data_IF_252464180867
#
_entry.id   IF_252464180867
#
_cell.length_a   1.000
_cell.length_b   1.000
_cell.length_c   1.000
_cell.angle_alpha   90.00
_cell.angle_beta   90.00
_cell.angle_gamma   90.00
#
_symmetry.space_group_name_H-M   'P 1'
#
loop_
_entity.id
_entity.type
_entity.pdbx_description
1 polymer ?
#
# COMPACT_ATOMS: atom_id res chain seq x y z
N UNK A 1 7.86 34.43 -11.60
CA UNK A 1 8.87 33.44 -10.52
C UNK A 1 8.37 32.29 -10.42
N UNK A 2 9.11 31.07 -10.87
CA UNK A 2 8.49 29.89 -10.90
C UNK A 2 8.36 28.90 -9.83
N UNK A 3 7.20 28.63 -9.18
CA UNK A 3 6.47 27.92 -8.42
C UNK A 3 7.70 26.59 -7.66
N UNK A 4 7.47 27.00 -6.59
CA UNK A 4 8.42 26.00 -5.54
C UNK A 4 7.62 24.71 -5.47
N UNK A 5 8.56 23.56 -5.51
CA UNK A 5 7.89 21.75 -5.09
C UNK A 5 7.24 21.86 -3.60
N UNK A 6 7.49 23.00 -2.44
CA UNK A 6 6.78 22.75 -1.31
C UNK A 6 5.36 23.42 -1.66
N UNK A 7 5.27 24.53 -2.38
CA UNK A 7 3.85 25.28 -3.12
C UNK A 7 2.86 24.19 -3.72
N UNK A 8 3.72 23.63 -4.51
CA UNK A 8 2.52 22.71 -5.16
C UNK A 8 2.31 21.22 -4.33
N UNK A 9 3.04 20.99 -3.16
CA UNK A 9 2.94 20.19 -2.46
C UNK A 9 1.80 20.39 -1.38
N UNK A 10 1.76 21.79 -1.18
CA UNK A 10 0.31 22.73 0.13
C UNK A 10 -0.85 22.27 -1.18
N UNK A 11 -0.53 22.74 -2.52
CA UNK A 11 -1.77 22.69 -3.62
C UNK A 11 -2.53 21.09 -3.13
N UNK A 12 -1.89 20.38 -3.32
CA UNK A 12 -1.78 19.39 -3.34
C UNK A 12 -2.45 18.82 -2.38
N UNK A 13 -2.22 18.99 -0.97
CA UNK A 13 -2.52 19.08 -0.21
C UNK A 13 -4.12 18.90 0.36
N UNK A 14 -4.40 20.80 0.31
CA UNK A 14 -5.36 21.47 0.28
C UNK A 14 -6.33 20.75 -0.62
N UNK A 15 -6.70 20.08 -1.62
CA UNK A 15 -6.91 19.38 -3.13
C UNK A 15 -7.67 18.17 -2.28
N UNK A 16 -6.46 17.21 -1.41
CA UNK A 16 -7.21 16.26 -0.53
C UNK A 16 -7.82 16.56 -0.06
N UNK A 17 -7.66 17.57 0.95
CA UNK A 17 -8.23 17.66 2.43
C UNK A 17 -9.37 17.62 1.73
N UNK A 18 -9.56 19.02 0.45
CA UNK A 18 -11.00 18.98 0.31
C UNK A 18 -12.29 17.33 -0.12
N UNK A 19 -11.41 16.69 -1.27
CA UNK A 19 -11.44 15.09 -2.01
C UNK A 19 -11.70 14.51 -0.83
N UNK A 20 -11.17 14.37 0.34
CA UNK A 20 -11.38 13.34 1.40
C UNK A 20 -12.77 13.48 2.30
N UNK A 21 -12.92 14.81 2.28
CA UNK A 21 -14.05 15.27 3.30
C UNK A 21 -15.73 14.68 2.30
N UNK A 22 -15.48 15.07 1.00
CA UNK A 22 -16.54 14.80 -0.17
C UNK A 22 -16.56 13.07 0.05
N UNK A 23 -15.90 12.07 -0.42
CA UNK A 23 -15.58 10.61 -0.74
C UNK A 23 -16.19 9.72 1.00
N UNK A 24 -15.63 10.74 2.16
CA UNK A 24 -15.44 10.01 3.43
C UNK A 24 -14.41 9.15 3.31
N UNK A 25 -13.44 9.92 2.63
CA UNK A 25 -12.05 9.42 3.28
C UNK A 25 -11.43 10.24 4.36
N UNK A 26 -10.19 9.81 5.08
CA UNK A 26 -9.49 10.44 6.11
C UNK A 26 -8.12 10.57 5.03
N UNK A 27 -7.51 11.98 5.95
CA UNK A 27 -6.44 12.63 5.47
C UNK A 27 -5.37 12.29 6.23
N UNK A 28 -4.38 12.28 6.39
CA UNK A 28 -3.28 12.52 7.21
C UNK A 28 -1.93 12.42 6.53
N UNK A 29 -0.99 13.13 6.79
CA UNK A 29 0.52 14.11 6.25
C UNK A 29 0.74 13.17 4.41
N UNK A 30 -0.31 13.85 3.77
CA UNK A 30 -0.32 13.94 2.15
C UNK A 30 -0.44 12.20 1.92
N UNK A 31 -1.55 11.63 2.20
CA UNK A 31 -1.87 10.25 2.44
C UNK A 31 -3.52 10.44 2.62
N UNK A 32 -4.27 9.84 1.46
CA UNK A 32 -5.65 9.89 1.66
C UNK A 32 -5.81 8.13 2.17
N UNK A 33 -6.42 7.89 2.87
CA UNK A 33 -6.63 6.23 3.72
C UNK A 33 -8.10 6.27 3.92
N UNK A 34 -8.28 5.05 3.83
CA UNK A 34 -10.24 4.96 4.37
C UNK A 34 -10.12 2.98 4.70
N UNK A 35 -10.67 2.60 5.13
CA UNK A 35 -11.18 1.18 5.48
C UNK A 35 -12.60 0.72 5.12
N UNK A 36 -12.46 -0.12 4.46
CA UNK A 36 -13.79 -0.47 3.79
C UNK A 36 -13.76 -2.18 3.97
N UNK A 37 -14.70 -2.31 4.93
CA UNK A 37 -14.46 -4.05 5.81
C UNK A 37 -13.41 -4.02 6.40
N UNK A 38 -12.79 -5.38 5.88
CA UNK A 38 -11.22 -5.71 6.24
C UNK A 38 -10.13 -5.27 5.13
N UNK A 39 -10.14 -4.95 4.41
CA UNK A 39 -9.37 -4.06 3.33
C UNK A 39 -8.77 -2.49 4.10
N UNK A 40 -8.05 -2.35 3.40
CA UNK A 40 -7.18 -0.82 4.05
C UNK A 40 -6.77 -0.51 2.54
N UNK A 41 -7.23 0.74 1.64
CA UNK A 41 -6.60 1.60 0.50
C UNK A 41 -5.88 2.72 1.52
N UNK A 42 -5.12 3.25 0.46
CA UNK A 42 -4.16 4.53 0.44
C UNK A 42 -4.29 4.84 -0.70
N UNK A 43 -3.96 6.29 -0.50
CA UNK A 43 -3.44 7.26 -1.93
C UNK A 43 -2.49 7.99 -1.62
N UNK A 44 -1.20 7.80 -2.22
CA UNK A 44 0.01 8.81 -2.41
C UNK A 44 -0.28 9.45 -4.25
N UNK A 45 -0.31 11.22 -3.23
CA UNK A 45 -0.51 11.60 -4.63
C UNK A 45 0.77 12.64 -4.71
N UNK A 46 1.45 12.81 -5.67
CA UNK A 46 2.61 13.65 -5.70
C UNK A 46 2.57 14.61 -6.72
N UNK A 47 3.49 16.08 -6.39
CA UNK A 47 3.39 16.78 -7.89
C UNK A 47 5.09 16.77 -7.73
N UNK A 48 5.55 16.51 -9.03
CA UNK A 48 7.13 16.66 -9.24
C UNK A 48 7.52 17.48 -10.45
N UNK A 49 7.81 18.69 -9.99
CA UNK A 49 8.08 19.91 -10.74
C UNK A 49 8.98 20.15 -11.76
N UNK A 50 9.93 19.21 -11.58
CA UNK A 50 11.09 18.99 -13.21
C UNK A 50 10.61 18.47 -13.88
N UNK A 51 9.92 17.19 -13.89
CA UNK A 51 9.25 16.49 -14.84
C UNK A 51 8.11 16.89 -15.18
N UNK A 52 7.31 17.66 -14.37
CA UNK A 52 5.92 18.46 -15.19
C UNK A 52 4.96 17.61 -14.93
N UNK A 53 4.97 15.96 -13.61
CA UNK A 53 4.11 15.54 -13.38
C UNK A 53 2.95 15.97 -12.13
N UNK A 54 1.83 14.97 -12.07
CA UNK A 54 1.45 14.59 -11.26
C UNK A 54 1.09 13.39 -11.34
N UNK A 55 1.62 12.40 -10.06
CA UNK A 55 1.90 11.25 -10.04
C UNK A 55 0.44 10.66 -8.88
N UNK A 56 0.03 9.80 -9.28
CA UNK A 56 -1.06 9.31 -8.53
C UNK A 56 -0.68 7.77 -8.18
N UNK A 57 -0.68 7.07 -7.06
CA UNK A 57 -1.03 5.53 -7.00
C UNK A 57 -1.72 5.38 -5.51
N UNK A 58 -3.09 4.33 -6.09
CA UNK A 58 -3.97 3.34 -5.04
C UNK A 58 -3.35 2.09 -5.16
N UNK A 59 -3.17 2.20 -3.45
CA UNK A 59 -2.97 1.31 -2.50
C UNK A 59 -3.71 -0.16 -1.97
N UNK A 60 -4.03 -1.04 -1.93
CA UNK A 60 -4.92 -1.78 -0.82
C UNK A 60 -3.97 -2.72 -0.14
N UNK A 61 -4.51 -3.55 0.70
CA UNK A 61 -4.11 -4.69 1.57
C UNK A 61 -4.69 -5.05 2.48
N UNK A 62 -4.56 -6.63 3.04
CA UNK A 62 -5.68 -6.92 4.02
C UNK A 62 -5.68 -6.23 5.05
N UNK A 63 -6.32 -5.36 6.13
CA UNK A 63 -6.12 -4.32 7.05
C UNK A 63 -5.14 -5.00 7.72
N UNK A 64 -5.37 -6.43 8.70
CA UNK A 64 -4.41 -6.93 9.42
C UNK A 64 -3.34 -7.79 9.17
N UNK A 65 -2.93 -7.21 7.62
CA UNK A 65 -1.31 -7.90 7.23
C UNK A 65 -0.24 -6.96 8.40
N UNK A 66 -0.45 -5.62 8.52
CA UNK A 66 0.32 -5.13 9.01
C UNK A 66 0.37 -4.98 10.86
N UNK A 67 -0.57 -6.19 11.52
CA UNK A 67 -1.09 -6.36 13.20
C UNK A 67 -0.08 -7.97 12.60
N UNK A 68 -0.08 -8.56 11.93
CA UNK A 68 0.97 -9.74 11.47
C UNK A 68 2.55 -9.56 11.57
N UNK A 69 2.46 -8.37 10.35
CA UNK A 69 3.84 -8.16 10.32
C UNK A 69 4.50 -7.47 11.19
N UNK A 70 4.13 -6.56 12.43
CA UNK A 70 4.37 -5.81 13.60
C UNK A 70 4.37 -7.26 14.69
N UNK A 71 3.98 -8.26 14.42
CA UNK A 71 4.44 -9.28 15.47
C UNK A 71 5.09 -10.45 14.83
N UNK A 72 5.58 -10.44 13.42
CA UNK A 72 7.11 -10.90 13.04
C UNK A 72 8.15 -9.97 13.23
N UNK A 73 8.07 -8.63 13.29
CA UNK A 73 8.83 -7.72 13.34
C UNK A 73 9.62 -7.55 15.13
N UNK A 74 8.49 -7.89 16.12
CA UNK A 74 8.23 -7.63 17.32
C UNK A 74 8.60 -5.71 17.86
N UNK A 75 7.50 -6.04 17.03
CA UNK A 75 6.79 -4.29 16.65
C UNK A 75 5.31 -3.89 17.39
N UNK A 76 4.90 -4.90 18.34
CA UNK A 76 3.55 -4.95 18.55
C UNK A 76 3.07 -3.30 19.42
N UNK A 77 4.03 -2.34 19.49
CA UNK A 77 3.55 -1.30 20.11
C UNK A 77 2.88 -0.59 19.35
N UNK A 78 3.08 -0.61 17.42
CA UNK A 78 2.64 -0.12 16.34
C UNK A 78 1.25 -0.77 16.42
N UNK A 79 0.49 -1.42 17.03
CA UNK A 79 -0.85 -1.68 17.06
C UNK A 79 -1.64 -0.62 17.83
N UNK A 80 -1.17 0.00 18.66
CA UNK A 80 -1.97 0.89 19.32
C UNK A 80 -1.54 2.41 18.34
N UNK A 81 -0.94 2.39 17.48
CA UNK A 81 -0.76 3.22 16.57
C UNK A 81 -2.14 3.86 15.74
N UNK A 82 -2.55 4.93 15.13
CA UNK A 82 -3.72 5.70 14.74
C UNK A 82 -3.56 4.95 13.39
N UNK A 83 -4.83 5.19 12.62
CA UNK A 83 -5.24 4.17 11.70
C UNK A 83 -4.29 4.74 10.70
N UNK A 84 -4.25 6.24 10.18
CA UNK A 84 -3.58 7.06 9.58
C UNK A 84 -1.57 6.39 9.49
N UNK A 85 -1.36 5.60 10.52
CA UNK A 85 -0.09 4.92 10.51
C UNK A 85 0.39 3.61 9.70
N UNK A 86 -1.19 2.78 9.10
CA UNK A 86 -1.26 1.70 8.03
C UNK A 86 -1.06 2.13 6.75
N UNK A 87 -1.12 3.63 6.49
CA UNK A 87 -0.82 4.49 5.07
C UNK A 87 0.68 4.84 5.35
N UNK A 88 1.26 6.11 6.06
CA UNK A 88 2.02 6.62 6.40
C UNK A 88 2.89 6.42 7.53
N UNK A 89 2.87 5.20 7.86
CA UNK A 89 3.74 4.43 9.05
C UNK A 89 5.01 3.79 8.26
N UNK A 90 6.39 4.18 9.66
CA UNK A 90 7.50 3.10 8.64
C UNK A 90 7.07 1.60 9.44
N UNK A 91 7.79 0.58 8.67
CA UNK A 91 7.97 -0.76 9.23
C UNK A 91 6.05 -0.94 8.97
N UNK A 92 5.54 -0.86 7.78
CA UNK A 92 4.45 -1.19 7.89
C UNK A 92 4.37 -2.28 6.67
N UNK A 93 3.49 -3.28 6.37
CA UNK A 93 2.78 -4.31 4.87
C UNK A 93 2.94 -3.17 4.05
N UNK A 94 3.39 -3.43 2.87
CA UNK A 94 3.41 -2.63 1.43
C UNK A 94 1.84 -3.16 1.09
N UNK A 95 1.77 -2.12 0.69
CA UNK A 95 0.44 -2.56 -0.15
C UNK A 95 0.39 -2.81 -1.60
N UNK A 96 -0.58 -3.13 -2.00
CA UNK A 96 -0.39 -3.87 -3.53
C UNK A 96 -1.02 -2.86 -4.73
N UNK A 97 -0.24 -2.30 -5.74
CA UNK A 97 -1.27 -0.94 -6.23
C UNK A 97 -1.62 -1.38 -7.06
N UNK A 98 -2.95 -1.04 -7.08
CA UNK A 98 -4.60 -1.36 -8.24
C UNK A 98 -4.63 -0.14 -8.96
N UNK A 99 -4.12 1.04 -8.90
CA UNK A 99 -4.51 1.92 -9.98
C UNK A 99 -3.42 2.91 -9.96
N UNK A 100 -2.64 3.11 -10.81
CA UNK A 100 -1.79 4.14 -11.28
C UNK A 100 -2.03 5.34 -12.19
N UNK A 101 -1.56 6.33 -12.16
CA UNK A 101 -1.98 7.64 -12.73
C UNK A 101 -0.90 8.33 -13.34
N UNK A 102 -0.11 8.87 -14.54
CA UNK A 102 0.59 10.08 -14.46
C UNK A 102 -0.44 10.88 -15.15
N UNK A 103 -0.19 11.98 -15.29
CA UNK A 103 -0.53 13.10 -15.27
C UNK A 103 0.65 14.46 -15.66
N UNK A 104 0.31 14.58 -16.83
CA UNK A 104 1.49 15.44 -17.32
C UNK A 104 0.83 17.08 -16.98
N UNK A 105 1.45 17.74 -17.17
CA UNK A 105 1.25 19.09 -16.26
C UNK A 105 2.17 20.41 -17.08
N UNK A 106 1.95 20.60 -18.27
CA UNK A 106 2.77 21.97 -18.84
C UNK A 106 3.07 23.00 -18.56
N UNK A 107 2.24 23.98 -17.76
CA UNK A 107 2.38 24.33 -16.39
C UNK A 107 1.55 24.87 -15.06
N UNK A 108 2.34 24.57 -14.18
CA UNK A 108 1.91 24.98 -12.79
C UNK A 108 0.71 25.85 -12.59
N UNK A 109 1.14 26.74 -13.01
CA UNK A 109 0.59 28.59 -12.13
C UNK A 109 -1.10 28.31 -12.56
N UNK A 110 -1.14 27.60 -13.76
CA UNK A 110 -2.91 27.39 -14.04
C UNK A 110 -2.96 26.37 -13.70
N UNK A 111 -2.56 25.25 -13.36
CA UNK A 111 -3.00 23.84 -12.84
C UNK A 111 -4.21 23.52 -12.34
N UNK A 112 -5.28 23.32 -11.98
CA UNK A 112 -6.29 23.24 -11.38
C UNK A 112 -6.43 21.84 -10.69
N UNK A 113 -5.47 22.26 -9.68
CA UNK A 113 -5.94 20.46 -8.11
C UNK A 113 -6.90 19.96 -8.13
N UNK A 114 -7.62 21.36 -7.81
CA UNK A 114 -9.24 21.04 -7.09
C UNK A 114 -9.58 20.23 -8.05
N UNK A 115 -9.92 20.51 -9.00
CA UNK A 115 -10.45 19.24 -10.16
C UNK A 115 -9.71 18.38 -10.50
N UNK A 116 -8.70 18.51 -11.00
CA UNK A 116 -7.77 17.26 -11.14
C UNK A 116 -7.87 15.96 -9.88
N UNK A 117 -7.55 16.43 -8.98
CA UNK A 117 -7.27 15.63 -7.64
C UNK A 117 -9.12 15.23 -7.46
N UNK A 118 -9.74 15.68 -7.79
CA UNK A 118 -11.54 15.57 -7.32
C UNK A 118 -11.81 13.85 -8.04
N UNK A 119 -11.40 14.40 -9.19
CA UNK A 119 -11.53 13.74 -10.40
C UNK A 119 -10.99 12.39 -10.62
N UNK A 120 -9.73 12.53 -10.09
CA UNK A 120 -8.95 11.43 -9.72
C UNK A 120 -9.67 10.34 -8.42
N UNK A 121 -9.88 11.31 -6.83
CA UNK A 121 -10.45 10.87 -6.13
C UNK A 121 -11.70 9.92 -6.38
N UNK A 122 -12.22 10.41 -6.70
CA UNK A 122 -13.70 10.11 -7.54
C UNK A 122 -13.66 8.45 -8.39
N UNK A 123 -12.46 8.22 -9.42
CA UNK A 123 -12.12 6.97 -9.79
C UNK A 123 -12.20 6.33 -8.79
N UNK A 124 -10.93 6.92 -7.66
CA UNK A 124 -9.91 5.78 -6.89
C UNK A 124 -11.51 5.60 -5.74
N UNK A 125 -12.34 6.14 -5.44
CA UNK A 125 -13.58 5.69 -4.83
C UNK A 125 -14.22 4.82 -5.36
N UNK A 126 -14.61 4.60 -6.16
CA UNK A 126 -15.25 3.42 -7.17
C UNK A 126 -14.93 2.25 -7.49
N UNK A 127 -13.49 2.31 -7.88
CA UNK A 127 -12.30 1.72 -7.83
C UNK A 127 -12.34 0.77 -6.28
N UNK A 128 -11.96 1.21 -5.01
CA UNK A 128 -11.89 0.68 -3.84
C UNK A 128 -13.25 0.17 -3.41
N UNK A 129 -14.54 0.54 -4.13
CA UNK A 129 -15.82 0.19 -3.38
C UNK A 129 -16.24 -0.89 -4.21
N UNK A 130 -15.80 -1.13 -5.67
CA UNK A 130 -16.29 -2.38 -6.10
C UNK A 130 -14.97 -3.54 -6.09
N UNK A 131 -13.96 -3.10 -5.44
CA UNK A 131 -12.80 -4.48 -4.71
C UNK A 131 -13.54 -4.70 -3.32
N UNK A 132 -14.02 -3.46 -2.71
CA UNK A 132 -14.35 -4.61 -1.46
C UNK A 132 -15.83 -5.02 -1.23
N UNK A 133 -16.62 -4.74 -2.81
CA UNK A 133 -17.73 -5.32 -2.89
C UNK A 133 -17.40 -6.88 -3.29
N UNK A 134 -16.34 -7.06 -3.57
CA UNK A 134 -16.18 -8.60 -3.87
C UNK A 134 -15.01 -9.36 -3.21
N UNK A 135 -14.05 -8.81 -2.53
CA UNK A 135 -13.38 -9.50 -1.53
C UNK A 135 -14.02 -9.24 -0.11
N UNK A 136 -14.75 -10.76 0.41
CA UNK A 136 -15.51 -11.21 1.42
C UNK A 136 -14.40 -11.53 2.67
N UNK A 137 -13.56 -12.20 2.19
CA UNK A 137 -12.40 -12.78 3.47
C UNK A 137 -11.12 -12.99 3.20
N UNK A 138 -10.03 -13.61 3.39
CA UNK A 138 -9.15 -13.49 3.25
C UNK A 138 -8.50 -14.62 2.48
N UNK A 139 -9.31 -15.61 1.70
CA UNK A 139 -9.08 -16.12 1.08
C UNK A 139 -9.69 -15.72 -0.83
N UNK A 140 -10.83 -14.66 -0.27
CA UNK A 140 -10.97 -13.88 -1.65
C UNK A 140 -9.57 -13.18 -2.25
N UNK A 141 -8.94 -12.51 -1.04
CA UNK A 141 -8.20 -11.18 -0.96
C UNK A 141 -6.86 -12.19 -1.93
N UNK A 142 -6.36 -13.04 -1.24
CA UNK A 142 -5.14 -13.59 -2.17
C UNK A 142 -5.26 -14.53 -3.13
N UNK A 143 -6.86 -14.82 -3.51
CA UNK A 143 -7.09 -14.74 -4.81
C UNK A 143 -6.90 -13.35 -5.57
N UNK A 144 -6.77 -12.79 -5.16
CA UNK A 144 -7.18 -11.21 -5.65
C UNK A 144 -5.78 -10.69 -6.01
N UNK A 145 -5.08 -10.79 -4.73
CA UNK A 145 -3.41 -10.79 -4.56
C UNK A 145 -2.82 -11.42 -5.94
N UNK A 146 -3.02 -12.80 -6.08
CA UNK A 146 -2.38 -13.46 -7.13
C UNK A 146 -2.61 -12.69 -8.65
N UNK A 147 -4.02 -12.67 -8.78
CA UNK A 147 -4.42 -12.04 -9.88
C UNK A 147 -3.64 -10.65 -10.61
N UNK A 148 -3.39 -9.97 -9.44
CA UNK A 148 -2.66 -8.34 -9.81
C UNK A 148 -1.21 -9.09 -10.01
N UNK A 149 -0.39 -9.93 -9.37
CA UNK A 149 0.54 -10.11 -9.20
C UNK A 149 0.95 -10.85 -10.76
N UNK A 150 -0.25 -11.70 -11.50
CA UNK A 150 -0.19 -12.32 -12.42
C UNK A 150 -0.15 -11.16 -13.67
N UNK A 151 -0.73 -10.36 -13.49
CA UNK A 151 -1.15 -9.20 -14.58
C UNK A 151 -0.14 -8.36 -14.73
N UNK A 152 0.65 -7.73 -13.13
CA UNK A 152 1.98 -7.34 -13.44
C UNK A 152 3.22 -7.93 -13.73
N UNK A 153 3.17 -9.57 -13.81
CA UNK A 153 4.78 -10.17 -14.18
C UNK A 153 4.39 -10.19 -16.06
N UNK A 154 3.40 -10.74 -16.28
CA UNK A 154 2.36 -10.44 -17.87
C UNK A 154 3.33 -9.18 -18.56
N UNK A 155 2.54 -8.24 -17.86
CA UNK A 155 3.35 -6.71 -18.59
C UNK A 155 4.54 -6.47 -18.52
N UNK A 156 5.64 -7.24 -17.00
CA UNK A 156 6.81 -6.68 -16.50
C UNK A 156 7.37 -8.04 -16.90
N UNK A 157 7.97 -9.16 -17.16
CA UNK A 157 8.24 -10.58 -16.91
C UNK A 157 9.62 -10.65 -16.36
N UNK A 158 10.24 -9.30 -16.12
CA UNK A 158 12.04 -8.99 -15.29
C UNK A 158 11.81 -8.81 -13.78
N UNK A 159 10.40 -8.11 -13.36
CA UNK A 159 9.91 -7.89 -12.25
C UNK A 159 10.69 -8.68 -11.15
N UNK A 160 11.15 -7.71 -10.03
CA UNK A 160 11.62 -8.34 -8.71
C UNK A 160 10.63 -8.33 -7.82
N UNK A 161 9.27 -8.18 -8.19
CA UNK A 161 8.10 -7.88 -7.12
C UNK A 161 7.92 -9.12 -7.05
N UNK A 162 7.65 -9.40 -5.68
CA UNK A 162 6.88 -10.99 -5.48
C UNK A 162 5.87 -10.63 -4.62
N UNK A 163 4.80 -11.77 -3.97
CA UNK A 163 3.80 -11.49 -2.85
C UNK A 163 4.17 -12.54 -2.32
N UNK A 164 5.27 -12.95 -1.89
CA UNK A 164 5.73 -13.84 -0.96
C UNK A 164 5.66 -13.88 0.78
N UNK A 165 5.17 -12.27 0.68
CA UNK A 165 4.91 -12.28 1.94
C UNK A 165 3.10 -12.11 2.54
N UNK A 166 2.83 -11.81 1.39
CA UNK A 166 1.45 -11.89 1.19
C UNK A 166 0.86 -12.81 1.40
N UNK A 167 1.80 -14.05 0.47
CA UNK A 167 0.96 -15.31 1.09
C UNK A 167 1.43 -15.98 2.62
N UNK A 168 2.82 -15.78 2.55
CA UNK A 168 3.02 -15.88 4.47
C UNK A 168 1.98 -15.19 5.46
N UNK A 169 1.52 -13.97 5.46
CA UNK A 169 1.28 -13.46 6.25
C UNK A 169 -0.25 -13.89 5.98
N UNK A 170 -1.08 -13.97 4.97
CA UNK A 170 -2.49 -15.21 4.85
C UNK A 170 -2.24 -16.40 5.48
N UNK A 171 -1.37 -17.16 5.23
CA UNK A 171 -0.91 -18.15 5.94
C UNK A 171 -0.79 -18.42 7.47
N UNK A 172 -0.22 -17.49 8.24
CA UNK A 172 -0.42 -17.05 9.38
C UNK A 172 -1.71 -16.71 10.05
N UNK A 173 -2.63 -15.61 9.21
CA UNK A 173 -3.97 -15.34 9.74
C UNK A 173 -4.83 -16.59 9.52
N UNK A 174 -4.26 -17.92 8.95
CA UNK A 174 -5.08 -18.87 8.51
C UNK A 174 -4.73 -20.16 9.73
N UNK A 175 -3.60 -19.82 10.56
CA UNK A 175 -2.90 -20.85 11.09
C UNK A 175 -2.38 -22.27 10.56
N UNK A 176 -2.06 -21.71 9.46
CA UNK A 176 -1.19 -22.74 8.24
C UNK A 176 0.12 -22.82 8.33
N UNK A 177 0.62 -22.89 9.62
CA UNK A 177 1.74 -22.69 10.09
C UNK A 177 3.07 -23.82 9.43
N UNK A 178 2.25 -25.26 9.16
CA UNK A 178 3.40 -26.06 8.37
C UNK A 178 4.02 -25.18 6.88
N UNK A 179 2.90 -24.94 6.56
CA UNK A 179 3.17 -24.11 5.02
C UNK A 179 3.39 -22.96 4.93
N UNK A 180 3.35 -21.95 6.24
CA UNK A 180 3.82 -20.95 6.33
C UNK A 180 5.94 -20.95 6.74
N UNK A 181 5.80 -22.19 7.17
CA UNK A 181 7.36 -22.58 7.57
C UNK A 181 8.08 -22.64 6.21
N UNK A 182 7.18 -23.72 5.69
CA UNK A 182 8.10 -24.33 4.11
C UNK A 182 8.46 -22.90 3.41
N UNK A 183 7.42 -21.66 3.05
CA UNK A 183 7.47 -20.75 1.88
C UNK A 183 8.64 -19.44 2.92
N UNK A 184 8.91 -19.49 4.17
CA UNK A 184 9.94 -19.27 4.56
C UNK A 184 11.10 -19.79 4.48
N UNK A 185 11.34 -21.27 4.69
CA UNK A 185 12.77 -21.82 4.12
C UNK A 185 13.02 -21.54 2.72
N UNK A 186 12.27 -21.91 1.68
CA UNK A 186 11.99 -21.19 0.51
C UNK A 186 12.59 -20.01 0.24
N UNK A 187 12.02 -19.12 0.36
CA UNK A 187 12.48 -17.39 0.63
C UNK A 187 14.23 -17.55 1.17
N UNK A 188 14.23 -17.65 2.20
CA UNK A 188 15.71 -18.06 2.99
C UNK A 188 16.82 -18.71 1.44
N UNK A 189 16.47 -19.78 1.19
CA UNK A 189 17.07 -20.68 0.51
C UNK A 189 17.66 -19.81 -1.00
N UNK A 190 16.46 -19.08 -1.41
CA UNK A 190 16.99 -17.76 -2.52
C UNK A 190 17.51 -16.52 -1.70
N UNK A 191 17.90 -16.69 -0.66
CA UNK A 191 18.46 -15.67 -0.39
C UNK A 191 17.77 -14.33 -0.90
N UNK A 192 16.24 -14.28 -0.10
CA UNK A 192 15.52 -13.30 -0.28
C UNK A 192 15.37 -12.86 1.47
N UNK A 193 15.53 -11.53 1.33
CA UNK A 193 15.47 -10.36 2.23
C UNK A 193 14.15 -10.66 2.87
N UNK A 194 12.93 -10.16 2.03
CA UNK A 194 11.72 -9.56 1.99
C UNK A 194 11.85 -7.92 1.90
N UNK A 195 12.59 -7.50 1.59
CA UNK A 195 12.78 -6.20 1.63
C UNK A 195 12.97 -5.45 2.94
N UNK A 196 13.31 -6.18 3.79
CA UNK A 196 13.36 -5.46 5.26
C UNK A 196 14.35 -6.13 6.35
N UNK A 197 15.01 -5.21 6.80
CA UNK A 197 16.17 -5.63 7.68
C UNK A 197 15.81 -5.24 8.88
N UNK A 198 16.29 -5.76 10.62
CA UNK A 198 15.86 -4.83 11.59
C UNK A 198 16.83 -5.82 12.12
N UNK A 199 17.94 -5.41 13.09
CA UNK A 199 19.16 -5.59 14.15
C UNK A 199 19.81 -6.82 13.71
N UNK A 200 20.41 -6.71 12.16
CA UNK A 200 20.88 -8.02 11.59
C UNK A 200 20.12 -9.06 10.56
N UNK A 201 18.54 -9.20 11.18
CA UNK A 201 18.03 -10.39 10.46
C UNK A 201 17.11 -9.48 9.29
N UNK A 202 16.84 -10.68 8.48
CA UNK A 202 15.91 -10.04 7.25
C UNK A 202 14.60 -10.66 7.85
N UNK A 203 13.92 -10.25 7.07
CA UNK A 203 12.20 -10.33 7.55
C UNK A 203 11.93 -11.87 7.38
N UNK A 204 12.21 -12.78 6.19
CA UNK A 204 11.82 -14.07 6.54
C UNK A 204 12.91 -14.74 8.02
N UNK A 205 14.27 -14.19 8.37
CA UNK A 205 14.75 -14.75 9.34
C UNK A 205 13.76 -14.55 10.81
N UNK A 206 13.27 -13.13 10.42
CA UNK A 206 12.31 -12.98 11.91
C UNK A 206 10.95 -13.63 11.70
N UNK A 207 10.68 -14.31 10.54
CA UNK A 207 9.47 -14.48 10.28
C UNK A 207 9.72 -16.40 10.98
N UNK A 208 10.58 -16.89 10.89
CA UNK A 208 11.22 -17.97 11.17
C UNK A 208 11.18 -18.40 12.86
N UNK A 209 11.59 -17.17 13.18
CA UNK A 209 11.89 -17.64 14.74
C UNK A 209 10.19 -16.66 15.10
N UNK A 210 9.63 -16.06 14.93
CA UNK A 210 8.25 -15.84 15.00
C UNK A 210 7.41 -17.20 15.10
N UNK A 211 7.54 -17.92 13.76
CA UNK A 211 6.41 -19.35 13.94
C UNK A 211 7.23 -20.75 14.83
N UNK A 212 8.19 -20.31 15.26
CA UNK A 212 8.69 -21.18 16.72
C UNK A 212 8.00 -21.20 18.15
N UNK A 213 7.27 -19.86 18.17
CA UNK A 213 7.06 -19.49 19.26
C UNK A 213 5.13 -20.42 19.50
#
# INVERSE_FOLDING_TARGET
MSIKQSELNKQVNEALKKAAKLFSWSFSRGFLFCKKGDLFFYVYISSIKNIKKLALSLYYKWYDFDNVFWDILDLQENKKKPLSFHAAGVWTMPGMIIFEQNIDVYEWEGFNFSAQVLDTVKKINNISDDIASKIKNIDDNIIYVRKLFEQLTAGFPKTTINIDKEELITKIIKKEYASAKNLVETCLAKNDSGGFTKNGKNFYQMAQNFLVL
#
